data_IF_776777767180
#
_entry.id   IF_776777767180
#
_cell.length_a   1.000
_cell.length_b   1.000
_cell.length_c   1.000
_cell.angle_alpha   90.00
_cell.angle_beta   90.00
_cell.angle_gamma   90.00
#
_symmetry.space_group_name_H-M   'P 1'
#
loop_
_entity.id
_entity.type
_entity.pdbx_description
1 polymer ?
#
# COMPACT_ATOMS: atom_id res chain seq x y z
N UNK A 1 -46.91 -60.59 -14.05
CA UNK A 1 -46.05 -60.22 -15.10
C UNK A 1 -45.09 -59.23 -13.93
N UNK A 2 -44.02 -59.45 -14.11
CA UNK A 2 -42.93 -58.61 -13.62
C UNK A 2 -41.84 -58.11 -14.52
N UNK A 3 -41.79 -56.87 -14.87
CA UNK A 3 -39.78 -56.35 -15.62
C UNK A 3 -39.73 -55.00 -15.11
N UNK A 4 -38.92 -54.94 -14.18
CA UNK A 4 -37.47 -54.94 -14.45
C UNK A 4 -36.86 -54.05 -14.99
N UNK A 5 -35.78 -52.71 -14.04
CA UNK A 5 -35.26 -52.11 -14.19
C UNK A 5 -34.15 -52.06 -15.21
N UNK A 6 -33.89 -51.11 -15.64
CA UNK A 6 -32.49 -49.89 -16.03
C UNK A 6 -31.76 -48.52 -15.50
N UNK A 7 -31.22 -48.13 -14.93
CA UNK A 7 -30.57 -47.26 -13.84
C UNK A 7 -29.67 -46.43 -15.20
N UNK A 8 -30.08 -45.29 -15.29
CA UNK A 8 -28.96 -44.65 -16.65
C UNK A 8 -28.36 -43.64 -15.54
N UNK A 9 -26.87 -44.09 -14.81
CA UNK A 9 -26.00 -42.78 -13.92
C UNK A 9 -25.41 -42.03 -14.84
N UNK A 10 -25.68 -40.51 -14.75
CA UNK A 10 -25.28 -39.90 -15.75
C UNK A 10 -23.68 -39.69 -15.38
N UNK A 11 -22.47 -40.17 -15.45
CA UNK A 11 -21.20 -39.95 -15.51
C UNK A 11 -20.16 -39.15 -16.10
N UNK A 12 -20.42 -37.37 -15.18
CA UNK A 12 -19.96 -36.62 -15.66
C UNK A 12 -18.35 -37.07 -15.87
N UNK A 13 -17.57 -36.74 -16.29
CA UNK A 13 -16.21 -37.30 -16.33
C UNK A 13 -15.27 -35.97 -16.15
N UNK A 14 -14.42 -36.20 -15.01
CA UNK A 14 -13.42 -35.71 -14.40
C UNK A 14 -12.26 -35.53 -15.56
N UNK A 15 -11.37 -34.57 -16.25
CA UNK A 15 -10.64 -34.38 -16.41
C UNK A 15 -10.74 -32.57 -17.17
N UNK A 16 -10.31 -31.77 -16.47
CA UNK A 16 -9.56 -30.76 -16.95
C UNK A 16 -8.20 -30.61 -15.88
N UNK A 17 -7.09 -31.05 -16.80
CA UNK A 17 -5.82 -30.85 -16.07
C UNK A 17 -5.42 -29.40 -16.25
N UNK A 18 -4.73 -28.63 -14.87
CA UNK A 18 -4.09 -27.62 -14.85
C UNK A 18 -3.41 -27.39 -16.41
N UNK A 19 -3.34 -26.13 -17.06
CA UNK A 19 -2.40 -25.70 -17.77
C UNK A 19 -2.08 -24.41 -17.23
N UNK A 20 -1.33 -24.41 -16.14
CA UNK A 20 -0.07 -23.34 -15.97
C UNK A 20 0.79 -22.93 -17.04
N UNK A 21 1.20 -22.02 -17.68
CA UNK A 21 1.94 -21.64 -18.79
C UNK A 21 2.97 -21.79 -17.91
N UNK A 22 4.03 -22.45 -17.22
CA UNK A 22 5.63 -22.35 -17.10
C UNK A 22 6.06 -22.05 -18.30
N UNK A 23 6.74 -20.63 -18.61
CA UNK A 23 7.34 -20.31 -19.20
C UNK A 23 8.45 -19.30 -18.57
N UNK A 24 8.90 -20.13 -17.51
CA UNK A 24 10.28 -19.14 -16.13
C UNK A 24 11.39 -19.98 -17.43
N UNK A 25 11.66 -18.73 -18.23
CA UNK A 25 13.72 -19.26 -18.57
C UNK A 25 14.02 -18.22 -17.82
N UNK A 26 15.05 -18.07 -16.95
CA UNK A 26 15.99 -17.56 -16.53
C UNK A 26 16.59 -17.12 -17.78
N UNK A 27 16.44 -15.86 -18.04
CA UNK A 27 17.65 -14.68 -18.59
C UNK A 27 18.54 -14.09 -17.71
N UNK A 28 19.47 -15.24 -17.80
CA UNK A 28 21.03 -14.32 -16.88
C UNK A 28 21.26 -13.05 -18.23
N UNK A 29 21.20 -11.78 -17.14
CA UNK A 29 21.43 -10.71 -17.68
C UNK A 29 22.27 -10.10 -16.65
N UNK A 30 23.82 -10.48 -16.48
CA UNK A 30 24.72 -9.42 -16.14
C UNK A 30 24.82 -8.55 -17.18
N UNK A 31 24.30 -7.39 -16.84
CA UNK A 31 24.38 -5.50 -17.56
C UNK A 31 24.70 -5.21 -15.91
N UNK A 32 26.23 -5.03 -15.86
CA UNK A 32 26.81 -4.20 -15.33
C UNK A 32 26.06 -3.09 -15.83
N UNK A 33 25.56 -1.62 -15.18
CA UNK A 33 25.34 -0.67 -15.95
C UNK A 33 26.71 0.29 -15.22
N UNK A 34 27.94 0.52 -15.66
CA UNK A 34 28.54 1.58 -15.54
C UNK A 34 28.07 2.88 -15.65
N UNK A 35 27.68 3.84 -14.60
CA UNK A 35 27.87 4.74 -13.99
C UNK A 35 28.91 5.93 -14.65
N UNK A 36 28.66 6.65 -15.68
CA UNK A 36 30.00 7.38 -16.39
C UNK A 36 30.13 8.82 -15.44
N UNK A 37 30.91 8.57 -14.60
CA UNK A 37 31.55 10.10 -13.65
C UNK A 37 32.23 10.63 -14.51
N UNK A 38 31.53 11.79 -15.00
CA UNK A 38 32.50 12.71 -15.64
C UNK A 38 32.57 13.78 -14.75
N UNK A 39 33.98 14.02 -13.74
CA UNK A 39 34.51 15.08 -13.37
C UNK A 39 34.55 16.54 -13.85
N UNK A 40 33.58 17.18 -12.56
CA UNK A 40 33.43 18.55 -12.69
C UNK A 40 34.62 19.38 -11.62
N UNK A 41 35.40 19.32 -11.50
CA UNK A 41 36.54 20.15 -10.19
C UNK A 41 35.42 20.65 -9.19
N UNK A 42 35.70 21.16 -7.77
CA UNK A 42 34.95 21.84 -7.29
C UNK A 42 35.74 23.13 -7.16
N UNK A 43 34.84 23.96 -7.33
CA UNK A 43 35.26 25.30 -7.06
C UNK A 43 34.82 25.94 -5.51
N UNK A 44 35.57 26.24 -5.05
CA UNK A 44 35.02 26.38 -3.70
C UNK A 44 34.25 28.00 -3.75
N UNK A 45 32.69 27.31 -2.73
CA UNK A 45 32.25 28.91 -2.24
C UNK A 45 31.17 28.12 -0.94
N UNK A 46 31.52 27.73 0.16
CA UNK A 46 30.62 27.82 1.03
C UNK A 46 29.44 28.82 1.30
N UNK A 47 28.06 27.80 1.02
CA UNK A 47 27.24 28.61 1.65
C UNK A 47 26.80 28.61 2.74
N UNK A 48 27.19 29.01 4.38
CA UNK A 48 26.53 29.79 4.91
C UNK A 48 25.33 28.53 5.60
N UNK A 49 25.45 27.57 6.39
CA UNK A 49 24.04 27.24 7.02
C UNK A 49 22.64 27.85 7.19
N UNK A 50 21.29 28.12 6.71
CA UNK A 50 20.33 27.72 7.02
C UNK A 50 19.58 27.89 5.88
N UNK A 51 18.40 26.99 5.72
CA UNK A 51 17.73 27.42 4.85
C UNK A 51 17.22 25.81 3.96
N UNK A 52 17.58 24.43 4.50
CA UNK A 52 16.78 23.22 3.77
C UNK A 52 16.16 22.63 5.19
N UNK A 53 14.61 23.15 5.98
CA UNK A 53 14.34 22.55 6.43
C UNK A 53 13.50 21.09 5.57
N UNK A 54 13.83 19.70 6.35
CA UNK A 54 13.63 18.87 5.50
C UNK A 54 12.00 18.64 6.09
N UNK A 55 11.40 19.25 5.09
CA UNK A 55 9.50 18.87 5.14
C UNK A 55 8.81 17.94 5.18
N UNK A 56 9.64 16.93 5.05
CA UNK A 56 9.05 15.50 4.83
C UNK A 56 9.47 14.69 6.69
N UNK A 57 8.26 14.98 7.09
CA UNK A 57 7.62 14.20 8.31
C UNK A 57 7.15 12.50 8.22
N UNK A 58 7.00 11.88 9.13
CA UNK A 58 6.65 10.77 9.32
C UNK A 58 4.84 11.36 9.49
N UNK A 59 4.70 12.08 10.40
CA UNK A 59 3.23 12.97 10.51
C UNK A 59 2.84 13.24 8.93
N UNK A 60 3.49 13.90 8.39
CA UNK A 60 3.09 14.37 6.85
C UNK A 60 2.79 13.29 6.09
N UNK A 61 3.72 11.86 6.20
CA UNK A 61 3.33 10.66 5.72
C UNK A 61 1.89 9.92 5.74
N UNK A 62 1.95 9.74 6.85
CA UNK A 62 0.38 9.33 7.73
C UNK A 62 -0.72 10.39 7.25
N UNK A 63 -0.38 11.53 7.70
CA UNK A 63 -1.94 12.44 7.11
C UNK A 63 -1.78 12.40 5.62
N UNK A 64 -0.91 11.94 5.12
CA UNK A 64 -1.04 12.17 3.12
C UNK A 64 -2.26 10.59 2.98
N UNK A 65 -1.38 9.64 3.47
CA UNK A 65 -2.10 8.53 3.63
C UNK A 65 -3.42 8.44 3.57
N UNK A 66 -4.17 9.04 4.76
CA UNK A 66 -5.39 8.89 4.77
C UNK A 66 -6.31 10.02 3.63
N UNK A 67 -5.86 10.69 2.40
CA UNK A 67 -6.55 11.40 2.23
C UNK A 67 -7.35 10.50 0.97
N UNK A 68 -6.79 9.74 0.74
CA UNK A 68 -8.14 8.94 -0.40
C UNK A 68 -8.98 8.09 0.11
N UNK A 69 -8.25 7.87 1.56
CA UNK A 69 -9.23 6.60 2.78
C UNK A 69 -10.82 7.06 2.42
N UNK A 70 -11.36 6.07 2.17
CA UNK A 70 -13.10 6.45 2.12
C UNK A 70 -13.67 7.03 0.84
N UNK A 71 -12.68 6.84 -0.12
CA UNK A 71 -13.57 7.94 -1.25
C UNK A 71 -12.10 7.28 -3.06
N UNK A 72 -11.75 6.86 -2.15
CA UNK A 72 -10.94 5.97 -4.11
C UNK A 72 -11.50 4.24 -3.39
N UNK A 73 -11.69 3.97 -5.09
CA UNK A 73 -12.02 2.64 -5.21
C UNK A 73 -10.70 1.92 -5.42
N UNK A 74 -10.18 0.17 -5.38
CA UNK A 74 -9.16 -0.07 -5.56
C UNK A 74 -9.46 -0.53 -7.29
N UNK A 75 -8.53 -0.01 -7.97
CA UNK A 75 -8.03 -0.45 -9.60
C UNK A 75 -7.08 -1.22 -9.74
N UNK A 76 -7.26 -2.51 -10.35
CA UNK A 76 -5.74 -3.11 -10.76
C UNK A 76 -4.73 -2.31 -11.85
N UNK A 77 -3.73 -2.14 -11.37
CA UNK A 77 -3.29 -0.91 -12.36
C UNK A 77 -3.23 0.39 -12.33
N UNK A 78 -4.20 0.77 -10.89
CA UNK A 78 -4.64 2.37 -10.67
C UNK A 78 -3.33 3.19 -10.31
N UNK A 79 -3.14 3.95 -11.05
CA UNK A 79 -2.51 4.95 -10.67
C UNK A 79 -1.00 4.72 -11.23
N UNK A 80 -0.76 3.70 -11.97
CA UNK A 80 0.36 3.48 -13.03
C UNK A 80 0.12 4.46 -14.81
N UNK A 81 1.51 4.29 -15.02
CA UNK A 81 1.25 4.86 -16.74
C UNK A 81 0.33 3.39 -17.24
N UNK A 82 0.38 3.76 -19.13
CA UNK A 82 0.00 2.89 -19.82
C UNK A 82 0.65 1.63 -20.14
N UNK A 83 2.15 2.14 -20.11
CA UNK A 83 2.79 1.23 -20.24
C UNK A 83 3.25 0.31 -18.92
N UNK A 84 2.83 0.20 -18.12
CA UNK A 84 2.79 -0.42 -16.90
C UNK A 84 4.47 -0.48 -16.02
N UNK A 85 5.22 0.78 -16.09
CA UNK A 85 6.39 1.16 -16.03
C UNK A 85 6.43 1.96 -14.92
N UNK A 86 6.12 3.12 -14.71
CA UNK A 86 6.02 3.66 -14.05
C UNK A 86 4.92 4.49 -13.14
N UNK A 87 4.99 5.64 -12.41
CA UNK A 87 3.74 5.97 -12.26
C UNK A 87 2.95 6.82 -13.38
N UNK A 88 1.88 6.70 -12.95
CA UNK A 88 0.98 7.57 -14.21
C UNK A 88 0.51 9.17 -13.30
N UNK A 89 -0.29 9.73 -14.36
CA UNK A 89 -0.57 10.64 -14.06
C UNK A 89 -0.81 11.51 -12.79
N UNK A 90 -1.58 10.81 -12.23
CA UNK A 90 -2.59 11.00 -10.81
C UNK A 90 -1.13 10.71 -9.60
N UNK A 91 -0.10 9.37 -9.49
CA UNK A 91 0.63 9.14 -9.00
C UNK A 91 1.27 10.62 -8.89
N UNK A 92 1.89 11.28 -9.81
CA UNK A 92 2.88 12.77 -9.98
C UNK A 92 2.33 14.07 -9.68
N UNK A 93 0.95 13.69 -9.31
CA UNK A 93 0.12 15.17 -9.53
C UNK A 93 -0.25 15.37 -7.33
N UNK A 94 0.08 16.47 -7.74
CA UNK A 94 0.08 16.66 -5.96
C UNK A 94 -1.75 17.01 -5.78
N UNK A 95 -2.21 16.23 -5.06
CA UNK A 95 -3.42 16.04 -4.32
C UNK A 95 -4.10 14.90 -4.92
N UNK A 96 -4.93 14.42 -3.82
CA UNK A 96 -6.05 13.17 -4.85
C UNK A 96 -6.85 13.70 -5.95
N UNK A 97 -6.75 12.80 -6.50
CA UNK A 97 -7.46 13.37 -8.00
C UNK A 97 -9.15 13.56 -8.24
N UNK A 98 -9.66 14.16 -8.35
CA UNK A 98 -11.14 14.60 -8.77
C UNK A 98 -11.62 12.88 -9.16
N UNK A 99 -11.39 12.49 -10.02
CA UNK A 99 -11.89 11.67 -10.44
C UNK A 99 -11.70 10.05 -10.30
N UNK A 100 -10.91 9.75 -9.02
CA UNK A 100 -11.21 9.24 -8.09
C UNK A 100 -12.26 9.08 -7.38
N UNK A 101 -12.78 10.22 -6.81
CA UNK A 101 -13.90 10.92 -6.26
C UNK A 101 -15.25 10.08 -6.98
N UNK A 102 -15.01 10.94 -8.38
CA UNK A 102 -16.18 10.73 -9.51
C UNK A 102 -16.32 9.23 -9.60
N UNK A 103 -15.07 8.90 -9.62
CA UNK A 103 -15.65 7.06 -10.46
C UNK A 103 -15.91 6.57 -8.66
N UNK A 104 -15.57 6.63 -7.29
CA UNK A 104 -15.97 6.37 -6.08
C UNK A 104 -17.74 6.51 -6.25
N UNK A 105 -18.32 7.61 -6.38
CA UNK A 105 -19.24 7.93 -5.99
C UNK A 105 -20.45 7.28 -7.44
N UNK A 106 -20.48 7.46 -8.24
CA UNK A 106 -20.46 6.54 -9.72
C UNK A 106 -20.93 4.97 -9.27
N UNK A 107 -19.87 4.45 -8.15
CA UNK A 107 -20.55 3.06 -7.80
C UNK A 107 -21.45 2.39 -6.94
N UNK A 108 -21.92 1.26 -6.64
CA UNK A 108 -22.64 1.00 -5.78
C UNK A 108 -21.79 -0.53 -4.58
N UNK A 109 -22.93 -0.55 -3.44
CA UNK A 109 -22.25 -2.01 -2.87
C UNK A 109 -21.71 -3.34 -4.07
N UNK A 110 -22.52 -3.06 -5.32
CA UNK A 110 -21.98 -4.32 -6.15
C UNK A 110 -20.67 -4.45 -6.84
N UNK A 111 -19.64 -3.12 -6.56
CA UNK A 111 -18.93 -2.71 -7.25
C UNK A 111 -18.00 -4.21 -7.32
N UNK A 112 -17.40 -4.73 -8.21
CA UNK A 112 -16.15 -5.99 -8.30
C UNK A 112 -15.12 -4.98 -9.65
N UNK A 113 -14.06 -5.49 -8.48
CA UNK A 113 -12.63 -4.40 -9.00
C UNK A 113 -12.64 -5.08 -10.57
N UNK A 114 -12.67 -6.50 -10.84
CA UNK A 114 -12.47 -7.22 -11.91
C UNK A 114 -13.31 -6.55 -13.12
N UNK A 115 -14.47 -6.40 -12.60
CA UNK A 115 -14.92 -5.27 -14.51
C UNK A 115 -14.71 -3.76 -14.86
N UNK A 116 -13.54 -3.22 -14.07
CA UNK A 116 -12.83 -2.01 -14.13
C UNK A 116 -11.13 -2.31 -14.05
N UNK A 117 -10.60 -3.35 -14.00
CA UNK A 117 -9.09 -3.54 -14.40
C UNK A 117 -8.58 -2.66 -15.20
N UNK A 118 -7.34 -1.79 -15.14
CA UNK A 118 -6.88 -1.02 -15.86
C UNK A 118 -7.47 0.20 -16.31
N UNK A 119 -8.53 0.38 -15.93
CA UNK A 119 -9.09 2.09 -15.93
C UNK A 119 -8.10 2.40 -15.05
N UNK A 120 -6.53 2.86 -15.11
CA UNK A 120 -5.66 3.33 -14.65
C UNK A 120 -6.30 4.73 -13.85
N UNK A 121 -6.88 5.49 -14.41
CA UNK A 121 -7.25 6.82 -13.96
C UNK A 121 -8.25 7.01 -12.96
N UNK A 122 -9.42 5.80 -12.79
CA UNK A 122 -10.30 5.86 -11.85
C UNK A 122 -10.06 5.23 -10.22
N UNK A 123 -9.06 4.53 -9.96
CA UNK A 123 -8.87 4.01 -8.58
C UNK A 123 -7.19 4.06 -8.65
N UNK A 124 -6.87 3.48 -7.57
CA UNK A 124 -5.58 3.28 -7.12
C UNK A 124 -5.18 1.57 -7.32
N UNK A 125 -4.30 0.94 -7.39
CA UNK A 125 -3.80 -0.30 -6.69
C UNK A 125 -3.13 -0.15 -5.55
N UNK A 126 -2.35 -0.96 -5.04
CA UNK A 126 -1.59 -0.96 -3.52
C UNK A 126 -0.37 -0.27 -4.15
N UNK A 127 0.38 -0.67 -4.68
CA UNK A 127 1.72 0.73 -5.06
C UNK A 127 0.99 1.33 -5.36
N UNK A 128 0.57 1.74 -6.66
CA UNK A 128 0.22 3.14 -6.80
C UNK A 128 -0.31 4.34 -5.74
N UNK A 129 -1.13 3.83 -5.01
CA UNK A 129 -1.48 3.80 -3.78
C UNK A 129 -0.05 4.07 -2.59
N UNK A 130 0.73 3.71 -2.60
CA UNK A 130 2.01 4.17 -1.71
C UNK A 130 3.18 4.93 -2.52
N UNK A 131 3.24 4.69 -3.77
CA UNK A 131 3.92 5.47 -4.45
C UNK A 131 3.14 7.08 -4.48
N UNK A 132 2.02 7.20 -5.15
CA UNK A 132 1.26 8.23 -4.64
C UNK A 132 1.50 9.19 -3.37
N UNK A 133 1.23 8.16 -2.53
CA UNK A 133 1.40 8.82 -0.57
C UNK A 133 2.75 9.33 -0.39
N UNK A 134 3.91 8.53 -0.83
CA UNK A 134 5.66 9.29 -0.91
C UNK A 134 5.68 10.04 -1.61
N UNK A 135 4.99 10.37 -2.98
CA UNK A 135 5.19 11.63 -3.81
C UNK A 135 4.94 12.68 -3.03
N UNK A 136 3.20 12.73 -3.05
CA UNK A 136 2.91 13.81 -1.88
C UNK A 136 3.10 14.39 -0.52
N UNK A 137 4.20 13.24 -0.30
CA UNK A 137 5.19 13.59 1.24
C UNK A 137 6.01 14.08 0.70
N UNK A 138 6.76 14.22 -0.45
CA UNK A 138 8.38 14.68 -0.79
C UNK A 138 7.96 15.63 -1.38
N UNK A 139 6.97 15.58 -2.20
CA UNK A 139 7.10 17.07 -3.56
C UNK A 139 5.83 17.87 -3.08
N UNK A 140 5.79 18.81 -3.80
CA UNK A 140 4.93 20.34 -3.81
C UNK A 140 4.24 20.47 -5.24
N UNK A 141 4.83 20.01 -6.11
CA UNK A 141 4.20 20.70 -7.58
C UNK A 141 4.77 19.06 -8.20
N UNK A 142 4.08 18.36 -9.34
CA UNK A 142 3.86 17.61 -10.47
C UNK A 142 4.80 16.68 -10.94
N UNK A 143 4.78 16.12 -11.34
CA UNK A 143 5.72 15.46 -12.90
C UNK A 143 7.21 15.80 -11.95
N UNK A 144 7.19 15.15 -11.17
CA UNK A 144 8.69 15.00 -10.37
C UNK A 144 9.55 13.65 -10.64
N UNK A 145 10.25 12.65 -9.76
CA UNK A 145 10.44 11.39 -10.24
C UNK A 145 9.36 10.89 -9.72
N UNK A 146 9.69 9.63 -10.33
CA UNK A 146 8.80 8.49 -10.07
C UNK A 146 8.87 7.53 -8.60
N UNK A 147 7.78 7.55 -8.14
CA UNK A 147 7.55 6.88 -6.91
C UNK A 147 7.27 5.71 -6.23
N UNK A 148 6.33 5.10 -8.04
CA UNK A 148 5.50 4.49 -7.91
C UNK A 148 6.49 2.93 -8.91
N UNK A 149 6.45 1.75 -7.63
CA UNK A 149 7.22 0.30 -8.08
C UNK A 149 6.16 -0.44 -7.90
N UNK A 150 6.30 -2.13 -8.47
CA UNK A 150 6.23 -3.26 -8.21
C UNK A 150 5.83 -3.09 -6.48
N UNK A 151 5.09 -4.21 -5.81
CA UNK A 151 5.13 -4.21 -4.44
C UNK A 151 6.09 -4.76 -4.25
N UNK A 152 6.20 -5.55 -4.44
CA UNK A 152 7.97 -6.59 -4.07
C UNK A 152 8.94 -5.63 -3.85
N UNK A 153 9.25 -4.46 -4.78
CA UNK A 153 10.49 -3.91 -4.91
C UNK A 153 10.59 -2.60 -4.41
N UNK A 154 9.46 -2.02 -3.56
CA UNK A 154 9.39 -1.08 -2.46
C UNK A 154 10.88 -0.81 -1.53
N UNK A 155 10.83 -2.15 -0.89
CA UNK A 155 11.99 -1.72 0.00
C UNK A 155 13.31 -2.09 -0.70
N UNK A 156 13.91 -2.46 -1.62
CA UNK A 156 14.92 -2.20 -2.58
C UNK A 156 14.89 -1.13 -3.18
N UNK A 157 13.76 -0.60 -4.02
CA UNK A 157 13.90 0.61 -4.33
C UNK A 157 14.14 2.15 -3.41
N UNK A 158 13.39 1.85 -2.03
CA UNK A 158 13.73 3.27 -1.32
C UNK A 158 15.21 3.36 -0.70
N UNK A 159 15.39 1.91 -0.05
CA UNK A 159 16.83 1.16 0.47
C UNK A 159 17.72 1.75 -0.73
N UNK A 160 17.90 1.94 -1.95
CA UNK A 160 19.00 1.70 -2.83
C UNK A 160 18.73 3.59 -2.86
N UNK A 161 17.89 3.96 -2.68
CA UNK A 161 18.20 5.76 -2.63
C UNK A 161 18.39 6.27 -1.51
N UNK A 162 19.07 5.89 -0.27
CA UNK A 162 19.32 6.36 1.09
C UNK A 162 18.23 6.40 1.99
N UNK A 163 17.00 6.12 1.59
CA UNK A 163 15.95 6.40 2.62
C UNK A 163 15.70 5.16 3.77
N UNK A 164 15.68 4.36 4.25
CA UNK A 164 15.98 3.50 5.04
C UNK A 164 16.29 2.54 4.74
N UNK A 165 16.03 1.41 5.91
CA UNK A 165 16.71 -0.14 5.59
C UNK A 165 15.15 -1.02 5.33
N UNK A 166 15.33 -1.97 4.93
CA UNK A 166 14.76 -3.16 4.89
C UNK A 166 15.09 -4.09 6.04
N UNK A 167 14.00 -4.75 6.52
CA UNK A 167 13.87 -5.70 7.69
C UNK A 167 13.42 -6.97 7.29
N UNK A 168 13.73 -7.70 6.87
CA UNK A 168 13.36 -9.02 6.59
C UNK A 168 12.18 -9.62 7.49
N UNK A 169 11.03 -10.03 7.06
CA UNK A 169 9.86 -10.89 7.58
C UNK A 169 9.96 -11.77 8.82
N UNK A 170 11.20 -12.30 8.94
CA UNK A 170 11.68 -13.64 9.76
C UNK A 170 11.87 -12.47 11.32
N UNK A 171 12.86 -11.09 11.04
CA UNK A 171 13.70 -10.76 11.88
C UNK A 171 12.36 -9.17 12.44
N UNK A 172 11.68 -9.14 12.21
CA UNK A 172 10.30 -8.30 12.18
C UNK A 172 10.21 -8.47 13.70
N UNK A 173 10.52 -7.28 14.61
CA UNK A 173 9.94 -7.65 16.63
C UNK A 173 9.11 -6.25 16.51
N UNK A 174 8.96 -5.43 15.61
CA UNK A 174 7.76 -4.07 16.29
C UNK A 174 7.17 -3.26 14.70
N UNK A 175 6.55 -3.06 14.73
CA UNK A 175 5.73 -2.08 13.83
C UNK A 175 5.75 -0.67 14.35
N UNK A 176 5.94 0.30 13.32
CA UNK A 176 5.79 1.81 14.31
C UNK A 176 5.27 2.26 12.91
N UNK A 177 4.50 3.52 13.38
CA UNK A 177 3.85 4.52 12.34
C UNK A 177 5.09 5.02 11.41
N UNK A 178 4.76 5.03 9.76
CA UNK A 178 4.83 4.85 8.70
C UNK A 178 6.07 3.43 8.44
N UNK A 179 5.91 2.52 8.52
CA UNK A 179 6.75 1.32 8.18
C UNK A 179 5.86 1.11 7.12
N UNK A 180 6.50 0.62 6.17
CA UNK A 180 6.34 0.13 4.79
C UNK A 180 6.54 -1.10 4.59
N UNK A 181 5.28 -2.27 4.21
CA UNK A 181 5.04 -3.63 4.55
C UNK A 181 4.64 -4.10 2.98
N UNK A 182 5.74 -5.08 2.90
CA UNK A 182 5.44 -5.42 0.89
C UNK A 182 6.15 -6.28 1.13
N UNK A 183 5.68 -7.76 -0.10
CA UNK A 183 5.86 -8.57 -0.52
C UNK A 183 5.41 -8.38 -1.93
N UNK A 184 5.13 -9.81 -2.91
CA UNK A 184 5.32 -9.86 -4.28
C UNK A 184 3.94 -9.73 -4.48
N UNK A 185 3.18 -9.73 -3.02
CA UNK A 185 1.28 -9.08 -3.34
C UNK A 185 0.74 -8.27 -3.47
N UNK A 186 1.25 -7.74 -2.20
CA UNK A 186 1.09 -6.64 -1.62
C UNK A 186 1.85 -5.98 -0.89
N UNK A 187 1.37 -4.24 -0.88
CA UNK A 187 1.95 -3.47 0.25
C UNK A 187 1.04 -2.43 0.67
N UNK A 188 1.35 -1.96 2.51
CA UNK A 188 1.11 -1.25 2.76
C UNK A 188 1.66 -0.41 3.98
N UNK A 189 0.85 0.75 4.46
CA UNK A 189 1.56 1.68 5.61
C UNK A 189 0.92 0.83 6.89
N UNK A 190 1.92 1.14 7.89
CA UNK A 190 1.45 0.76 9.19
C UNK A 190 0.84 1.95 10.04
N UNK A 191 -0.15 2.21 10.84
CA UNK A 191 -0.80 3.25 11.00
C UNK A 191 -0.20 2.86 12.94
N UNK A 192 0.23 2.00 13.27
CA UNK A 192 0.06 1.75 14.71
C UNK A 192 0.17 0.02 15.21
N UNK A 193 1.12 -0.44 16.48
CA UNK A 193 0.91 -1.43 16.72
C UNK A 193 0.21 -1.44 18.23
N UNK A 194 -0.97 -2.11 18.38
CA UNK A 194 -1.29 -2.54 19.83
C UNK A 194 -0.58 -3.52 20.78
N UNK A 195 -1.08 -3.55 21.85
CA UNK A 195 -0.35 -4.21 23.06
C UNK A 195 -0.70 -6.11 23.09
N UNK A 196 -1.68 -5.98 22.13
CA UNK A 196 -2.15 -7.44 21.78
C UNK A 196 -1.73 -7.76 20.48
N UNK A 197 -0.36 -6.93 19.69
CA UNK A 197 0.17 -7.23 19.14
C UNK A 197 -0.42 -7.04 17.66
N UNK A 198 -1.77 -6.49 17.68
CA UNK A 198 -2.58 -6.29 16.24
C UNK A 198 -1.76 -5.18 15.88
N UNK A 199 -2.09 -5.04 14.29
CA UNK A 199 -1.18 -3.70 14.19
C UNK A 199 -2.83 -2.87 12.78
N UNK A 200 -2.93 -1.83 12.99
CA UNK A 200 -3.38 -0.81 12.54
C UNK A 200 -2.83 -0.41 11.80
N UNK A 201 -3.57 -0.17 10.22
CA UNK A 201 -3.04 -0.35 9.04
C UNK A 201 -3.86 0.98 7.61
N UNK A 202 -3.06 1.17 7.11
CA UNK A 202 -3.93 1.92 5.54
C UNK A 202 -3.62 1.08 4.52
N UNK A 203 -4.23 0.94 3.70
CA UNK A 203 -3.83 0.40 2.14
C UNK A 203 -4.94 0.66 1.37
N UNK A 204 -4.67 0.39 0.04
CA UNK A 204 -5.80 -0.32 -1.25
C UNK A 204 -5.49 -1.39 -1.53
N UNK A 205 -6.92 -2.29 -1.20
CA UNK A 205 -7.12 -3.63 -1.60
C UNK A 205 -8.63 -3.38 -2.19
N UNK A 206 -9.06 -4.36 -2.97
CA UNK A 206 -10.62 -4.31 -3.13
C UNK A 206 -11.33 -4.15 -1.91
N UNK A 207 -12.16 -3.72 -1.61
CA UNK A 207 -12.49 -2.63 -2.84
C UNK A 207 -11.96 -1.37 -2.70
N UNK A 208 -11.49 -0.70 -2.15
CA UNK A 208 -10.92 0.57 -1.89
C UNK A 208 -9.57 0.78 -0.77
N UNK A 209 -9.36 1.90 -0.95
CA UNK A 209 -8.70 2.98 -0.26
C UNK A 209 -9.05 2.90 1.42
N UNK A 210 -8.75 1.79 1.88
CA UNK A 210 -9.45 1.89 3.58
C UNK A 210 -8.29 1.57 4.75
N UNK A 211 -8.57 1.94 5.95
CA UNK A 211 -8.06 1.66 7.31
C UNK A 211 -7.98 -0.05 7.94
N UNK A 212 -7.66 -0.63 7.93
CA UNK A 212 -8.04 -1.89 8.24
C UNK A 212 -6.84 -2.73 9.28
N UNK A 213 -7.74 -3.57 10.38
CA UNK A 213 -6.95 -4.25 11.18
C UNK A 213 -6.66 -5.60 11.20
N UNK A 214 -5.50 -6.14 11.80
CA UNK A 214 -4.91 -7.40 11.33
C UNK A 214 -5.57 -8.07 12.70
N UNK A 215 -5.36 -9.66 12.76
CA UNK A 215 -5.82 -9.85 14.07
C UNK A 215 -4.85 -10.43 15.34
N UNK A 216 -4.61 -10.44 16.33
CA UNK A 216 -3.76 -10.57 17.23
C UNK A 216 -2.49 -11.14 16.91
N UNK A 217 -1.29 -11.40 17.38
CA UNK A 217 -0.22 -12.25 16.92
C UNK A 217 -0.05 -13.27 17.03
N UNK A 218 -1.49 -14.06 17.92
CA UNK A 218 -1.60 -15.28 17.65
C UNK A 218 -2.96 -15.81 16.90
N UNK A 219 -3.26 -14.98 15.96
CA UNK A 219 -4.18 -14.90 15.03
C UNK A 219 -6.14 -15.00 15.34
N UNK A 220 -6.32 -14.12 16.42
CA UNK A 220 -7.55 -14.00 17.30
C UNK A 220 -7.87 -12.83 16.31
N UNK A 221 -9.49 -12.86 15.70
CA UNK A 221 -10.47 -12.14 15.26
C UNK A 221 -10.62 -11.06 16.05
N UNK A 222 -10.77 -11.11 17.42
CA UNK A 222 -11.20 -10.22 17.99
C UNK A 222 -10.22 -9.42 18.56
N UNK A 223 -9.73 -8.47 18.01
CA UNK A 223 -8.93 -7.47 17.83
C UNK A 223 -8.26 -6.48 18.35
N UNK A 224 -7.69 -5.41 18.89
CA UNK A 224 -7.89 -4.38 19.21
C UNK A 224 -7.60 -3.50 17.79
N UNK A 225 -6.87 -3.73 16.69
CA UNK A 225 -6.52 -3.29 15.38
C UNK A 225 -7.73 -3.30 14.56
N UNK A 226 -9.14 -4.74 14.52
CA UNK A 226 -9.93 -4.71 14.02
C UNK A 226 -10.74 -4.02 14.75
N UNK A 227 -11.06 -4.23 15.70
CA UNK A 227 -12.11 -2.72 16.69
C UNK A 227 -12.01 -1.76 16.23
N UNK A 228 -11.14 -1.26 16.12
CA UNK A 228 -10.49 0.08 15.98
C UNK A 228 -10.82 0.71 13.94
N UNK A 229 -9.96 -0.05 13.29
CA UNK A 229 -10.60 0.10 11.92
C UNK A 229 -12.03 -0.25 11.43
N UNK A 230 -12.97 -0.80 12.42
CA UNK A 230 -14.08 -0.86 12.41
C UNK A 230 -14.84 0.67 12.75
N UNK A 231 -14.26 1.05 14.22
CA UNK A 231 -15.09 2.05 14.59
C UNK A 231 -14.62 3.44 13.68
N UNK A 232 -13.88 3.69 13.24
CA UNK A 232 -12.94 4.57 12.22
C UNK A 232 -13.45 4.79 11.06
N UNK A 233 -13.61 3.40 10.18
CA UNK A 233 -14.44 3.66 9.09
C UNK A 233 -15.73 3.87 9.26
N UNK A 234 -16.56 3.15 10.11
CA UNK A 234 -17.77 3.73 10.79
C UNK A 234 -18.14 5.06 10.74
N UNK A 235 -17.31 5.44 11.63
CA UNK A 235 -17.58 6.85 12.17
C UNK A 235 -17.19 8.03 10.84
N UNK A 236 -15.56 7.86 10.41
CA UNK A 236 -15.24 8.78 10.12
C UNK A 236 -15.64 8.92 7.86
N UNK A 237 -16.03 7.52 7.36
CA UNK A 237 -16.11 7.21 6.51
C UNK A 237 -17.24 6.30 6.14
N UNK A 238 -18.74 6.94 6.88
CA UNK A 238 -19.96 6.29 6.49
C UNK A 238 -20.45 5.77 5.02
N UNK A 239 -20.00 6.27 4.10
CA UNK A 239 -20.26 6.43 3.13
C UNK A 239 -20.19 4.83 2.47
N UNK A 240 -18.82 5.04 2.67
CA UNK A 240 -17.56 3.40 2.10
C UNK A 240 -18.14 2.71 2.97
N UNK A 241 -17.75 2.50 3.85
CA UNK A 241 -18.56 1.57 5.10
C UNK A 241 -19.33 0.62 4.98
N UNK A 242 -20.93 1.65 4.78
CA UNK A 242 -22.58 1.60 4.10
C UNK A 242 -22.10 0.39 3.13
N UNK A 243 -21.00 0.29 2.31
CA UNK A 243 -21.24 -0.01 0.85
C UNK A 243 -20.08 -1.39 1.24
N UNK A 244 -19.33 -1.51 1.67
CA UNK A 244 -18.14 -1.89 1.72
C UNK A 244 -17.75 -2.37 3.77
N UNK A 245 -18.42 -2.90 4.11
CA UNK A 245 -17.79 -2.86 5.97
C UNK A 245 -16.45 -3.76 6.36
N UNK A 246 -15.81 -4.65 5.09
CA UNK A 246 -14.85 -5.31 5.68
C UNK A 246 -13.79 -4.18 5.85
N UNK A 247 -13.16 -4.89 7.29
CA UNK A 247 -11.98 -3.86 7.80
C UNK A 247 -11.13 -4.69 8.21
N UNK A 248 -11.13 -6.23 8.53
CA UNK A 248 -10.12 -7.05 8.44
C UNK A 248 -9.32 -7.74 7.50
N UNK A 249 -7.78 -7.63 8.23
CA UNK A 249 -6.88 -8.66 7.03
C UNK A 249 -6.19 -10.04 7.90
N UNK A 250 -6.38 -10.92 6.84
CA UNK A 250 -5.99 -12.02 6.77
C UNK A 250 -4.65 -12.06 8.46
N UNK A 251 -3.75 -13.00 8.70
CA UNK A 251 -2.92 -13.40 9.69
C UNK A 251 -1.33 -12.71 8.86
N UNK A 252 -1.59 -13.49 7.46
CA UNK A 252 -0.52 -12.98 7.04
C UNK A 252 -0.15 -11.90 6.95
N UNK A 253 -0.41 -10.70 7.25
CA UNK A 253 -0.40 -9.44 6.89
C UNK A 253 0.89 -9.14 7.88
N UNK A 254 1.09 -10.30 9.41
CA UNK A 254 2.10 -10.23 10.19
C UNK A 254 2.87 -10.61 10.23
N UNK A 255 3.47 -12.12 9.21
CA UNK A 255 4.20 -12.71 9.25
C UNK A 255 4.88 -12.66 7.53
N UNK A 256 3.94 -12.34 6.52
CA UNK A 256 4.58 -12.80 4.70
C UNK A 256 5.07 -11.22 4.47
N UNK A 257 5.15 -10.26 5.48
CA UNK A 257 5.85 -8.96 4.47
C UNK A 257 7.28 -8.60 5.34
N UNK A 258 7.63 -8.22 4.33
CA UNK A 258 9.47 -7.62 4.74
C UNK A 258 8.72 -6.32 4.88
N UNK A 259 9.64 -5.74 6.00
CA UNK A 259 9.17 -4.49 6.14
C UNK A 259 10.45 -3.37 6.20
N UNK A 260 9.79 -2.64 5.55
CA UNK A 260 10.81 -1.20 5.18
C UNK A 260 10.75 0.18 6.27
N UNK A 261 11.89 0.85 6.99
CA UNK A 261 12.03 1.56 7.71
C UNK A 261 12.39 2.62 7.44
N UNK A 262 12.05 3.97 7.51
CA UNK A 262 12.81 5.05 7.53
C UNK A 262 13.96 5.72 8.42
N UNK A 263 14.84 5.77 7.29
CA UNK A 263 15.82 7.03 8.63
C UNK A 263 15.32 8.64 8.28
N UNK A 264 15.56 9.04 9.72
CA UNK A 264 15.62 10.38 10.03
C UNK A 264 16.04 11.30 9.30
N UNK A 265 16.77 10.94 8.30
CA UNK A 265 17.47 11.72 7.71
C UNK A 265 16.75 12.26 6.16
N UNK A 266 15.77 11.29 5.78
CA UNK A 266 15.33 11.08 5.06
C UNK A 266 13.61 11.93 5.35
N UNK A 267 12.96 10.91 6.12
CA UNK A 267 12.10 10.94 6.40
C UNK A 267 11.84 11.22 8.37
N UNK A 268 11.80 12.91 8.80
CA UNK A 268 12.04 13.23 9.73
C UNK A 268 10.91 12.87 11.32
N UNK A 269 11.20 12.35 12.11
CA UNK A 269 10.01 11.84 13.15
C UNK A 269 10.05 12.98 14.39
N UNK A 270 10.08 14.21 13.83
CA UNK A 270 10.23 15.44 14.86
C UNK A 270 8.92 15.43 16.00
N UNK A 271 8.36 14.92 15.71
CA UNK A 271 7.06 14.74 16.74
C UNK A 271 6.71 13.07 17.68
N UNK A 272 8.23 12.47 17.42
CA UNK A 272 8.59 11.15 17.92
C UNK A 272 6.76 10.27 17.58
N UNK A 273 6.65 10.07 16.06
CA UNK A 273 5.49 9.28 16.02
C UNK A 273 5.69 7.90 15.86
N UNK A 274 6.69 7.43 15.84
CA UNK A 274 7.56 5.85 15.71
C UNK A 274 7.12 5.51 17.02
N UNK A 275 7.00 6.26 18.62
CA UNK A 275 6.68 6.15 19.70
C UNK A 275 5.64 6.30 19.90
N UNK A 276 4.50 6.95 19.57
CA UNK A 276 3.41 6.76 19.50
C UNK A 276 2.68 5.34 19.75
N UNK A 277 1.47 5.41 20.84
CA UNK A 277 0.09 4.54 20.88
C UNK A 277 -0.74 4.86 19.45
N UNK A 278 -1.46 3.67 18.91
CA UNK A 278 -2.58 3.85 18.24
C UNK A 278 -3.71 4.64 18.57
N UNK A 279 -3.73 5.03 19.57
CA UNK A 279 -4.97 6.07 20.27
C UNK A 279 -3.75 7.35 19.77
N UNK A 280 -2.81 7.54 20.03
CA UNK A 280 -2.12 8.84 20.09
C UNK A 280 -1.99 9.90 18.39
N UNK A 281 -1.80 8.53 17.61
CA UNK A 281 -2.08 8.70 16.22
C UNK A 281 -3.29 8.58 15.40
N UNK A 282 -4.52 8.40 16.06
CA UNK A 282 -5.70 7.90 15.78
C UNK A 282 -5.87 9.38 15.85
N UNK A 283 -5.94 10.00 16.90
CA UNK A 283 -6.58 11.71 17.81
C UNK A 283 -5.14 12.66 16.53
N UNK A 284 -4.57 12.27 16.71
CA UNK A 284 -3.72 13.01 15.83
C UNK A 284 -4.31 13.69 13.70
N UNK A 285 -4.93 11.92 13.85
CA UNK A 285 -5.42 11.83 12.12
C UNK A 285 -6.49 12.44 11.99
N UNK A 286 -7.46 12.28 13.28
CA UNK A 286 -8.87 12.45 13.42
C UNK A 286 -9.44 13.73 14.39
N UNK A 287 -8.09 14.77 14.58
CA UNK A 287 -8.65 16.06 15.55
C UNK A 287 -10.31 16.05 16.02
N UNK A 288 -10.63 16.31 17.07
CA UNK A 288 -11.71 17.06 17.58
C UNK A 288 -12.87 18.05 16.74
#
# INVERSE_FOLDING_TARGET
>A
MKYAITSAAVLIPLAMILFIPTFYQPVNLHASIEYDTKKGNPSNSSPSSKDTENNHTIEKLLKTSMKPVGSTLYIWGGAWNEEDTEGGIESMTIGTSDNWKTFFDSQDANYDFTDFAYQIHDGLDCSGFVGWTIYNTFYNENEKDNLVVHSGNFGTFLSSRGYGEVIPSSEITSYQPGDILFNNGHVYFVLGQYDDGSVLLVHSAPPGVRISGTPTADGNLHSQAISSADQLMKEHYPDFYNRYPAVSVDFSFLTDYDQFRWNESTMSDVNVMSSKTPEDIISMLFPS
#
